data_IF_016137575137
#
_entry.id   IF_016137575137
#
_cell.length_a   1.000
_cell.length_b   1.000
_cell.length_c   1.000
_cell.angle_alpha   90.00
_cell.angle_beta   90.00
_cell.angle_gamma   90.00
#
_symmetry.space_group_name_H-M   'P 1'
#
loop_
_entity.id
_entity.type
_entity.pdbx_description
1 polymer ?
#
# COMPACT_ATOMS: atom_id res chain seq x y z
N UNK A 1 1.04 1.71 -18.73
CA UNK A 1 -0.60 1.87 -18.22
C UNK A 1 0.30 1.52 -16.68
N UNK A 2 -0.29 2.43 -15.70
CA UNK A 2 -0.20 1.99 -14.49
C UNK A 2 -1.62 1.85 -13.51
N UNK A 3 -1.18 0.51 -12.92
CA UNK A 3 -2.37 0.40 -11.89
C UNK A 3 -2.07 0.44 -10.35
N UNK A 4 -3.10 1.45 -9.90
CA UNK A 4 -3.50 1.57 -8.51
C UNK A 4 -4.31 0.84 -8.26
N UNK A 5 -3.91 -0.14 -7.13
CA UNK A 5 -4.15 -1.31 -6.23
C UNK A 5 -4.68 -1.05 -4.80
N UNK A 6 -3.94 0.25 -4.18
CA UNK A 6 -4.35 0.45 -2.82
C UNK A 6 -5.35 1.31 -2.75
N UNK A 7 -5.69 1.75 -1.49
CA UNK A 7 -6.02 2.47 -1.21
C UNK A 7 -5.43 4.08 -1.44
N UNK A 8 -5.54 5.52 -1.22
CA UNK A 8 -5.41 6.69 -1.61
C UNK A 8 -4.95 7.51 -0.10
N UNK A 9 -4.18 7.71 -0.07
CA UNK A 9 -3.76 8.99 1.49
C UNK A 9 -3.31 9.63 1.20
N UNK A 10 -4.47 10.98 1.14
CA UNK A 10 -3.58 12.03 0.81
C UNK A 10 -4.19 12.66 -0.37
N UNK A 11 -4.77 12.30 -1.38
CA UNK A 11 -5.17 12.17 -2.62
C UNK A 11 -6.32 12.79 -2.98
N UNK A 12 -7.18 12.60 -1.60
CA UNK A 12 -8.62 13.23 -1.48
C UNK A 12 -9.33 14.44 -2.20
N UNK A 13 -8.10 15.35 -2.14
CA UNK A 13 -8.76 16.91 -3.11
C UNK A 13 -8.33 16.42 -4.04
N UNK A 14 -7.45 15.65 -4.76
CA UNK A 14 -7.28 15.58 -6.13
C UNK A 14 -8.74 14.75 -7.14
N UNK A 15 -8.73 13.73 -6.27
CA UNK A 15 -9.79 12.78 -6.22
C UNK A 15 -11.17 13.09 -6.68
N UNK A 16 -11.24 14.31 -5.41
CA UNK A 16 -12.79 14.89 -5.61
C UNK A 16 -12.83 16.18 -6.91
N UNK A 17 -11.44 16.58 -7.24
CA UNK A 17 -11.37 17.79 -8.46
C UNK A 17 -11.44 17.20 -9.46
N UNK A 18 -11.05 15.52 -9.85
CA UNK A 18 -11.73 14.86 -11.13
C UNK A 18 -13.26 14.62 -10.73
N UNK A 19 -13.61 14.27 -9.77
CA UNK A 19 -15.30 13.99 -9.91
C UNK A 19 -15.80 15.13 -10.24
N UNK A 20 -15.54 16.18 -10.20
CA UNK A 20 -16.00 18.19 -10.29
C UNK A 20 -16.15 17.96 -11.55
N UNK A 21 -14.84 18.07 -12.52
CA UNK A 21 -14.92 18.08 -13.85
C UNK A 21 -15.72 16.83 -14.65
N UNK A 22 -16.58 15.83 -13.86
CA UNK A 22 -16.91 14.54 -14.75
C UNK A 22 -18.74 15.37 -15.20
N UNK A 23 -19.27 14.96 -15.75
CA UNK A 23 -20.90 15.00 -15.92
C UNK A 23 -21.92 14.78 -14.83
N UNK A 24 -22.60 15.53 -14.17
CA UNK A 24 -23.51 14.79 -13.13
C UNK A 24 -24.40 15.57 -12.82
N UNK A 25 -25.12 14.32 -12.10
CA UNK A 25 -27.00 15.19 -11.91
C UNK A 25 -26.36 16.64 -10.87
N UNK A 26 -27.63 17.07 -10.78
CA UNK A 26 -27.37 18.63 -9.13
C UNK A 26 -27.26 17.80 -8.31
N UNK A 27 -28.32 16.80 -7.62
CA UNK A 27 -28.09 15.88 -6.92
C UNK A 27 -26.76 15.15 -6.07
N UNK A 28 -26.05 14.82 -7.01
CA UNK A 28 -24.50 14.12 -7.10
C UNK A 28 -23.67 15.68 -6.89
N UNK A 29 -24.13 16.59 -7.81
CA UNK A 29 -22.97 17.97 -7.06
C UNK A 29 -23.43 18.36 -6.21
N UNK A 30 -24.21 18.56 -5.42
CA UNK A 30 -24.62 18.57 -4.11
C UNK A 30 -24.17 18.16 -3.01
N UNK A 31 -24.26 17.18 -3.53
CA UNK A 31 -23.42 15.79 -2.25
C UNK A 31 -22.09 15.86 -2.07
N UNK A 32 -21.21 15.84 -3.37
CA UNK A 32 -20.41 16.16 -4.19
C UNK A 32 -19.29 17.06 -3.35
N UNK A 33 -20.08 18.71 -3.45
CA UNK A 33 -19.99 19.57 -2.74
C UNK A 33 -19.80 19.57 -1.01
N UNK A 34 -20.85 18.75 -0.18
CA UNK A 34 -20.58 18.56 1.39
C UNK A 34 -19.66 17.78 1.34
N UNK A 35 -19.19 16.68 0.51
CA UNK A 35 -18.14 15.90 0.74
C UNK A 35 -16.56 16.50 0.90
N UNK A 36 -16.38 18.10 -0.16
CA UNK A 36 -15.16 18.56 -0.34
C UNK A 36 -15.69 19.43 0.62
N UNK A 37 -16.28 20.37 1.74
CA UNK A 37 -16.59 21.28 2.02
C UNK A 37 -15.60 20.26 3.25
N UNK A 38 -16.32 19.12 4.10
CA UNK A 38 -15.91 18.59 5.11
C UNK A 38 -14.12 17.88 4.98
N UNK A 39 -14.26 17.84 4.16
CA UNK A 39 -12.84 16.99 3.19
C UNK A 39 -12.03 18.79 3.90
N UNK A 40 -12.26 20.22 3.13
CA UNK A 40 -11.48 21.27 3.16
C UNK A 40 -11.54 21.71 4.73
N UNK A 41 -12.78 21.48 5.60
CA UNK A 41 -12.64 21.80 7.11
C UNK A 41 -11.79 20.84 7.60
N UNK A 42 -11.51 19.62 7.45
CA UNK A 42 -10.66 18.56 8.12
C UNK A 42 -8.68 19.09 7.91
N UNK A 43 -8.59 19.15 6.61
CA UNK A 43 -7.60 19.62 6.31
C UNK A 43 -7.18 20.83 7.03
N UNK A 44 -7.92 22.25 6.88
CA UNK A 44 -7.74 23.17 7.63
C UNK A 44 -7.21 23.23 9.49
N UNK A 45 -8.67 22.36 9.78
CA UNK A 45 -8.35 22.19 11.14
C UNK A 45 -7.11 21.54 11.37
N UNK A 46 -6.60 20.32 10.64
CA UNK A 46 -4.47 19.80 10.52
C UNK A 46 -4.34 20.92 10.91
N UNK A 47 -4.17 21.89 9.67
CA UNK A 47 -2.94 22.97 9.23
C UNK A 47 -2.85 23.74 10.54
N UNK A 48 -4.15 24.37 11.48
CA UNK A 48 -4.16 24.87 12.41
C UNK A 48 -3.82 24.29 13.79
N UNK A 49 -4.06 23.08 13.95
CA UNK A 49 -3.54 22.31 15.38
C UNK A 49 -2.60 21.18 14.90
N UNK A 50 -1.87 21.44 14.26
CA UNK A 50 -1.07 20.33 13.60
C UNK A 50 -0.88 18.87 14.34
N UNK A 51 -2.35 18.22 14.00
CA UNK A 51 -2.75 17.28 14.73
C UNK A 51 -3.09 16.12 13.17
N UNK A 52 -2.12 14.75 13.41
CA UNK A 52 -2.56 14.36 12.35
C UNK A 52 -4.24 13.43 12.24
N UNK A 53 -5.01 13.33 13.07
CA UNK A 53 -6.19 13.05 13.89
C UNK A 53 -6.98 13.50 12.86
N UNK A 54 -6.69 14.87 11.95
CA UNK A 54 -7.42 16.12 11.53
C UNK A 54 -6.91 15.98 9.78
N UNK A 55 -6.08 15.47 9.70
CA UNK A 55 -6.23 14.17 8.23
C UNK A 55 -7.56 13.58 7.49
N UNK A 56 -7.77 14.16 6.78
CA UNK A 56 -9.45 13.93 6.27
C UNK A 56 -9.35 12.21 5.88
N UNK A 57 -8.13 11.80 5.19
CA UNK A 57 -7.98 10.02 5.61
C UNK A 57 -8.61 9.21 6.66
N UNK A 58 -8.29 9.73 7.68
CA UNK A 58 -8.52 9.35 8.91
C UNK A 58 -9.06 9.17 9.46
N UNK A 59 -9.84 11.03 9.66
CA UNK A 59 -11.26 10.94 10.12
C UNK A 59 -12.46 11.97 9.00
N UNK A 60 -12.28 11.57 8.44
CA UNK A 60 -13.72 11.82 6.96
C UNK A 60 -14.08 10.76 7.18
N UNK A 61 -16.12 11.18 7.38
CA UNK A 61 -16.85 10.38 6.92
C UNK A 61 -17.55 9.22 6.11
N UNK A 62 -17.25 7.97 6.36
CA UNK A 62 -17.66 7.60 4.62
C UNK A 62 -18.82 7.55 3.60
N UNK A 63 -20.08 7.68 4.76
CA UNK A 63 -21.21 8.12 4.48
C UNK A 63 -21.15 9.34 3.91
N UNK A 64 -20.52 10.67 3.71
CA UNK A 64 -20.34 11.62 2.41
C UNK A 64 -19.85 10.63 0.91
N UNK A 65 -19.11 9.53 0.84
CA UNK A 65 -19.00 9.68 -0.10
C UNK A 65 -20.05 8.89 -0.66
N UNK A 66 -20.73 7.60 0.18
CA UNK A 66 -21.75 6.77 -0.33
C UNK A 66 -23.12 7.99 -0.52
N UNK A 67 -23.29 8.88 0.02
CA UNK A 67 -24.12 10.21 -0.71
C UNK A 67 -23.88 10.76 -1.85
N UNK A 68 -22.91 10.72 -2.50
CA UNK A 68 -22.58 11.02 -3.70
C UNK A 68 -22.99 10.09 -4.75
N UNK A 69 -22.19 9.02 -3.94
CA UNK A 69 -22.63 7.81 -5.00
C UNK A 69 -24.11 7.03 -5.48
N UNK A 70 -24.83 7.49 -4.52
CA UNK A 70 -26.36 7.16 -4.29
C UNK A 70 -27.21 8.02 -5.07
N UNK A 71 -26.63 9.25 -5.19
CA UNK A 71 -26.74 10.53 -5.64
C UNK A 71 -26.84 10.58 -7.21
N UNK A 72 -25.99 10.06 -7.60
CA UNK A 72 -25.74 9.78 -8.65
C UNK A 72 -25.09 8.57 -9.83
N UNK A 73 -26.83 7.77 -10.30
CA UNK A 73 -26.81 6.96 -10.59
C UNK A 73 -26.30 7.09 -12.30
N UNK A 74 -25.52 5.71 -12.95
CA UNK A 74 -25.58 5.31 -14.15
C UNK A 74 -24.08 6.21 -14.42
N UNK A 75 -22.99 6.57 -13.20
CA UNK A 75 -21.54 6.89 -13.64
C UNK A 75 -20.87 6.50 -14.23
N UNK A 76 -19.73 6.66 -14.98
CA UNK A 76 -18.72 6.43 -15.03
C UNK A 76 -18.21 5.29 -14.42
N UNK A 77 -17.35 4.18 -15.44
CA UNK A 77 -16.50 3.48 -14.83
C UNK A 77 -14.97 4.19 -13.43
N UNK A 78 -14.82 5.41 -14.46
CA UNK A 78 -13.78 6.14 -13.44
C UNK A 78 -14.27 6.23 -12.75
N UNK A 79 -15.31 7.43 -12.34
CA UNK A 79 -16.31 7.76 -11.16
C UNK A 79 -16.47 6.35 -10.14
N UNK A 80 -16.91 5.71 -10.83
CA UNK A 80 -16.88 4.62 -9.68
C UNK A 80 -15.59 3.96 -8.81
N UNK A 81 -14.32 3.83 -9.69
CA UNK A 81 -13.33 3.71 -9.42
C UNK A 81 -12.58 4.79 -8.41
N UNK A 82 -13.27 5.79 -8.43
CA UNK A 82 -12.73 7.28 -8.00
C UNK A 82 -13.28 7.45 -6.14
N UNK A 83 -15.21 7.32 -6.65
CA UNK A 83 -16.02 6.70 -5.44
C UNK A 83 -15.42 5.88 -4.72
N UNK A 84 -15.32 4.42 -4.60
CA UNK A 84 -14.71 3.08 -4.16
C UNK A 84 -13.38 3.77 -3.69
N UNK A 85 -12.08 4.24 -3.88
CA UNK A 85 -11.34 4.50 -3.88
C UNK A 85 -11.15 5.50 -2.47
N UNK A 86 -12.20 6.61 -2.31
CA UNK A 86 -12.38 7.46 -1.28
C UNK A 86 -13.19 7.03 -0.13
N UNK A 87 -14.07 6.25 -0.64
CA UNK A 87 -14.86 5.26 0.33
C UNK A 87 -14.04 4.38 1.44
N UNK A 88 -13.08 3.39 0.59
CA UNK A 88 -12.45 2.50 1.27
C UNK A 88 -11.49 3.05 1.66
N UNK A 89 -10.47 4.26 1.42
CA UNK A 89 -9.94 5.04 2.28
C UNK A 89 -10.01 5.42 4.03
N UNK A 90 -11.67 5.57 3.40
CA UNK A 90 -12.23 6.40 4.90
C UNK A 90 -12.32 5.16 5.94
N UNK A 91 -12.90 3.58 4.95
CA UNK A 91 -13.18 2.77 5.93
C UNK A 91 -12.23 2.33 6.50
N UNK A 92 -11.03 2.18 5.70
CA UNK A 92 -9.92 1.22 6.38
C UNK A 92 -9.09 2.03 7.19
N UNK A 93 -8.83 3.61 7.44
CA UNK A 93 -8.24 3.76 8.20
C UNK A 93 -9.51 4.59 9.36
N UNK A 94 -10.62 4.26 8.94
CA UNK A 94 -11.82 4.60 10.43
C UNK A 94 -11.66 3.14 11.21
N UNK A 95 -11.26 1.85 10.93
CA UNK A 95 -11.22 0.83 11.55
C UNK A 95 -9.95 0.85 12.09
N UNK A 96 -8.79 1.45 11.52
CA UNK A 96 -7.14 1.70 12.15
C UNK A 96 -7.38 2.53 13.51
N UNK A 97 -8.29 3.79 13.18
CA UNK A 97 -8.28 4.95 14.07
C UNK A 97 -8.90 4.13 15.54
N UNK A 98 -9.84 3.34 15.27
CA UNK A 98 -10.66 2.07 16.50
C UNK A 98 -9.83 1.30 16.92
N UNK A 99 -8.54 1.27 16.45
CA UNK A 99 -7.64 0.47 17.10
C UNK A 99 -7.81 -1.13 16.66
N UNK A 100 -8.82 -1.33 15.48
CA UNK A 100 -9.30 -2.72 14.82
C UNK A 100 -8.32 -2.93 13.59
N UNK A 101 -6.75 -3.18 13.92
CA UNK A 101 -5.58 -3.18 13.00
C UNK A 101 -5.83 -4.21 12.15
N UNK A 102 -6.33 -5.42 12.81
CA UNK A 102 -6.49 -6.06 11.45
C UNK A 102 -7.54 -6.22 10.81
N UNK A 103 -8.75 -5.96 11.17
CA UNK A 103 -9.96 -5.67 10.33
C UNK A 103 -9.80 -4.90 9.32
N UNK A 104 -8.84 -4.00 9.43
CA UNK A 104 -8.26 -2.72 8.67
C UNK A 104 -7.54 -3.40 7.85
N UNK A 105 -6.72 -4.03 8.47
CA UNK A 105 -5.91 -4.79 7.06
C UNK A 105 -6.35 -5.81 6.78
N UNK A 106 -7.23 -6.33 6.65
CA UNK A 106 -8.29 -7.46 6.27
C UNK A 106 -8.88 -6.91 4.74
N UNK A 107 -9.54 -5.95 5.71
CA UNK A 107 -10.20 -4.91 4.28
C UNK A 107 -9.11 -4.06 3.54
N UNK A 108 -8.36 -3.64 3.68
CA UNK A 108 -7.01 -3.35 2.79
C UNK A 108 -6.70 -4.61 1.52
N UNK A 109 -6.23 -5.45 2.36
CA UNK A 109 -5.79 -6.81 1.64
C UNK A 109 -6.65 -6.71 0.44
N UNK A 110 -8.04 -7.42 1.26
CA UNK A 110 -9.01 -7.50 0.36
C UNK A 110 -9.42 -6.67 -0.95
N UNK A 111 -9.50 -5.08 -0.45
CA UNK A 111 -9.57 -4.08 -1.77
C UNK A 111 -8.21 -4.02 -2.83
N UNK A 112 -6.97 -4.16 -2.45
CA UNK A 112 -5.79 -4.40 -3.42
C UNK A 112 -5.79 -5.06 -3.76
N UNK A 113 -6.32 -6.84 -3.46
CA UNK A 113 -7.07 -8.16 -4.53
C UNK A 113 -7.49 -7.80 -5.53
N UNK A 114 -8.82 -7.11 -5.37
CA UNK A 114 -10.14 -7.15 -5.67
C UNK A 114 -9.22 -5.73 -7.36
N UNK A 115 -8.67 -4.86 -6.73
CA UNK A 115 -8.29 -4.00 -7.72
C UNK A 115 -7.55 -4.81 -8.95
N UNK A 116 -6.40 -5.30 -8.41
CA UNK A 116 -5.27 -6.25 -9.03
C UNK A 116 -6.31 -7.45 -9.72
N UNK A 117 -7.20 -7.60 -9.60
CA UNK A 117 -7.69 -8.68 -10.42
C UNK A 117 -8.94 -7.76 -11.30
N UNK A 118 -9.25 -6.87 -11.05
CA UNK A 118 -10.27 -6.03 -11.99
C UNK A 118 -9.23 -5.44 -13.38
N UNK A 119 -8.05 -4.66 -12.66
CA UNK A 119 -6.63 -4.76 -14.06
C UNK A 119 -6.76 -5.80 -14.94
N UNK A 120 -6.37 -6.90 -14.11
CA UNK A 120 -6.05 -8.14 -14.96
C UNK A 120 -7.00 -8.46 -15.79
N UNK A 121 -8.06 -8.65 -15.51
CA UNK A 121 -9.31 -9.02 -16.45
C UNK A 121 -9.73 -7.98 -17.48
N UNK A 122 -9.45 -6.53 -17.26
CA UNK A 122 -9.77 -5.55 -17.89
C UNK A 122 -8.51 -5.93 -19.13
N UNK A 123 -7.33 -6.40 -18.72
CA UNK A 123 -6.11 -7.08 -20.15
C UNK A 123 -6.53 -7.51 -20.63
N UNK A 124 -6.99 -8.90 -20.14
CA UNK A 124 -7.62 -10.11 -20.97
C UNK A 124 -9.12 -10.13 -21.82
N UNK A 125 -9.51 -9.07 -21.30
CA UNK A 125 -11.22 -8.78 -22.01
C UNK A 125 -10.32 -8.18 -23.34
N UNK A 126 -9.31 -6.98 -23.34
CA UNK A 126 -9.19 -6.11 -24.81
C UNK A 126 -8.38 -7.40 -25.42
N UNK A 127 -8.13 -8.75 -25.23
CA UNK A 127 -6.87 -9.83 -25.94
C UNK A 127 -5.67 -9.40 -25.59
N UNK A 128 -5.34 -8.84 -23.95
CA UNK A 128 -3.92 -9.01 -23.99
C UNK A 128 -3.37 -9.52 -22.70
N UNK A 129 -2.14 -10.27 -22.95
CA UNK A 129 -1.42 -10.72 -21.94
C UNK A 129 -0.44 -10.34 -21.36
N UNK A 130 -0.66 -9.74 -19.92
CA UNK A 130 -0.39 -8.51 -19.64
C UNK A 130 1.04 -8.86 -18.57
N UNK A 131 2.44 -8.30 -18.96
CA UNK A 131 3.86 -8.00 -18.20
C UNK A 131 3.48 -7.18 -16.81
N UNK A 132 3.53 -7.66 -15.86
CA UNK A 132 3.31 -6.49 -14.65
C UNK A 132 4.44 -6.55 -13.67
N UNK A 133 4.89 -5.15 -13.42
CA UNK A 133 5.95 -4.51 -12.42
C UNK A 133 4.97 -4.10 -11.95
N UNK A 134 5.26 -4.36 -10.03
CA UNK A 134 5.15 -4.22 -8.79
C UNK A 134 5.54 -3.43 -7.86
N UNK A 135 5.27 -2.42 -7.85
CA UNK A 135 6.19 -1.49 -6.56
C UNK A 135 5.27 -1.47 -5.05
N UNK A 136 5.28 -1.95 -4.36
CA UNK A 136 4.96 -1.66 -3.39
C UNK A 136 5.82 -2.22 -1.67
N UNK A 137 4.84 -1.95 -0.80
CA UNK A 137 5.70 -2.06 0.46
C UNK A 137 5.63 -3.27 0.83
N UNK A 138 6.54 -3.92 1.32
CA UNK A 138 7.39 -5.33 1.27
C UNK A 138 5.82 -6.12 1.89
N UNK A 139 5.11 -5.90 2.75
CA UNK A 139 4.15 -6.20 3.75
C UNK A 139 3.44 -6.94 2.82
N UNK A 140 3.11 -5.74 1.88
CA UNK A 140 2.05 -6.61 0.90
C UNK A 140 2.48 -7.68 -0.34
N UNK A 141 4.02 -7.82 -0.57
CA UNK A 141 4.45 -8.78 -1.55
C UNK A 141 5.11 -10.09 -0.76
N UNK A 142 4.84 -10.19 0.18
CA UNK A 142 4.89 -11.27 1.04
C UNK A 142 4.35 -12.90 0.30
N UNK A 143 4.75 -13.66 -0.16
CA UNK A 143 4.62 -15.53 -0.24
C UNK A 143 4.51 -15.95 0.74
N UNK A 144 2.55 -15.48 1.49
CA UNK A 144 2.45 -16.36 2.60
C UNK A 144 1.80 -15.30 3.03
N UNK A 145 1.56 -15.19 4.76
CA UNK A 145 1.26 -14.95 6.09
C UNK A 145 1.87 -13.49 6.12
N UNK A 146 1.34 -12.46 5.91
CA UNK A 146 2.30 -11.32 5.98
C UNK A 146 2.44 -10.41 7.56
N UNK A 147 2.98 -9.64 8.01
CA UNK A 147 3.61 -9.05 9.04
C UNK A 147 2.28 -8.56 9.48
N UNK A 148 0.89 -8.28 8.73
CA UNK A 148 -0.33 -7.86 9.29
C UNK A 148 -1.46 -9.59 9.24
N UNK A 149 -1.19 -10.37 9.48
CA UNK A 149 -1.52 -11.42 9.71
C UNK A 149 -2.25 -11.65 8.39
N UNK A 150 -2.16 -11.08 7.00
CA UNK A 150 -3.11 -11.11 5.89
C UNK A 150 -2.47 -11.85 4.77
N UNK A 151 -3.43 -12.68 4.01
CA UNK A 151 -2.83 -12.67 2.96
C UNK A 151 -2.94 -11.54 1.41
N UNK A 152 -2.37 -10.98 0.65
CA UNK A 152 -1.89 -9.64 -0.25
C UNK A 152 -1.59 -10.49 -1.30
N UNK A 153 -1.41 -9.39 -2.23
CA UNK A 153 -0.81 -9.35 -3.53
C UNK A 153 0.59 -10.33 -3.71
N UNK A 154 1.30 -10.21 -2.71
CA UNK A 154 2.39 -11.74 -2.43
C UNK A 154 1.95 -12.81 -2.94
N UNK A 155 0.84 -13.12 -2.46
CA UNK A 155 -0.16 -14.78 -2.32
C UNK A 155 -0.47 -14.50 -3.63
N UNK A 156 -1.14 -13.50 -3.92
CA UNK A 156 -2.28 -13.20 -5.08
C UNK A 156 -1.51 -13.46 -6.78
N UNK A 157 -0.32 -12.73 -6.93
CA UNK A 157 0.28 -12.53 -7.92
C UNK A 157 0.69 -13.62 -8.68
N UNK A 158 1.49 -14.28 -7.78
CA UNK A 158 2.08 -15.48 -8.43
C UNK A 158 1.28 -16.50 -8.79
N UNK A 159 0.22 -16.77 -7.77
CA UNK A 159 -0.76 -17.08 -7.90
C UNK A 159 -1.39 -17.05 -10.01
N UNK A 160 -2.05 -15.72 -9.86
CA UNK A 160 -2.19 -15.46 -11.27
C UNK A 160 -1.05 -16.25 -12.32
N UNK A 161 0.11 -15.35 -12.15
CA UNK A 161 0.87 -15.75 -12.98
C UNK A 161 1.20 -17.58 -13.23
N UNK A 162 1.03 -18.35 -12.38
CA UNK A 162 1.12 -19.86 -12.29
C UNK A 162 -0.84 -20.26 -13.47
N UNK A 163 -1.60 -20.26 -12.87
CA UNK A 163 -2.51 -20.40 -13.23
C UNK A 163 -2.53 -20.33 -14.83
N UNK A 164 -1.56 -18.52 -15.54
CA UNK A 164 -1.87 -18.36 -16.70
C UNK A 164 -0.82 -19.32 -17.30
N UNK A 165 -0.05 -19.50 -16.87
CA UNK A 165 1.44 -20.65 -17.29
C UNK A 165 2.43 -19.29 -17.02
N UNK A 166 2.58 -18.56 -16.74
CA UNK A 166 3.04 -17.53 -16.58
C UNK A 166 4.46 -18.08 -15.40
N UNK A 167 4.89 -16.55 -14.85
CA UNK A 167 6.71 -16.98 -14.04
C UNK A 167 6.38 -15.58 -13.03
N UNK A 168 6.23 -15.18 -11.53
CA UNK A 168 6.61 -14.41 -11.14
C UNK A 168 7.92 -14.72 -10.49
N UNK A 169 8.03 -13.28 -10.27
CA UNK A 169 10.20 -13.32 -9.26
C UNK A 169 9.38 -11.71 -8.79
N UNK A 170 10.20 -12.18 -6.99
CA UNK A 170 9.37 -10.96 -5.92
C UNK A 170 11.18 -11.05 -5.43
N UNK A 171 11.43 -9.53 -5.25
CA UNK A 171 12.64 -8.83 -4.56
C UNK A 171 11.96 -7.94 -3.47
N UNK A 172 12.52 -8.29 -2.25
CA UNK A 172 12.83 -7.35 -0.68
C UNK A 172 13.70 -6.43 -1.64
N UNK A 173 13.44 -5.46 -0.77
CA UNK A 173 14.49 -4.37 -0.51
C UNK A 173 14.40 -3.59 0.92
N UNK A 174 15.50 -3.72 1.07
CA UNK A 174 15.70 -3.66 2.21
C UNK A 174 16.90 -2.11 2.82
N UNK A 175 17.03 -1.52 3.68
CA UNK A 175 18.01 -0.32 4.03
C UNK A 175 19.31 -1.55 4.52
N UNK A 176 20.68 -0.66 4.49
CA UNK A 176 21.45 -1.51 4.89
C UNK A 176 21.30 -1.33 6.66
N UNK A 177 22.53 -1.66 7.36
CA UNK A 177 22.90 -1.38 8.94
C UNK A 177 22.94 -0.17 8.92
N UNK A 178 22.51 0.51 9.58
CA UNK A 178 22.82 2.09 10.45
C UNK A 178 22.17 3.06 9.26
N UNK A 179 21.40 2.84 8.16
CA UNK A 179 21.19 3.82 7.20
C UNK A 179 19.76 4.20 7.94
N UNK A 180 19.14 5.60 7.39
CA UNK A 180 17.95 6.57 7.67
C UNK A 180 17.06 6.30 6.39
N UNK A 181 16.45 6.29 7.03
CA UNK A 181 14.83 5.86 6.19
C UNK A 181 13.77 7.33 5.59
N UNK A 182 13.51 7.26 4.86
CA UNK A 182 12.20 8.63 4.72
C UNK A 182 11.10 8.20 6.11
N UNK A 183 10.48 8.99 6.80
CA UNK A 183 9.49 8.51 7.52
C UNK A 183 8.32 9.73 7.66
N UNK A 184 7.25 9.38 7.20
CA UNK A 184 6.47 10.26 7.58
C UNK A 184 5.38 10.84 8.92
N UNK A 185 6.32 12.00 8.34
CA UNK A 185 5.66 12.71 9.70
C UNK A 185 3.90 13.53 9.44
N UNK A 186 3.34 13.09 10.04
CA UNK A 186 1.76 13.29 9.94
C UNK A 186 1.39 14.53 10.42
N UNK A 187 2.37 15.26 11.38
CA UNK A 187 2.20 16.36 12.26
C UNK A 187 2.65 17.61 10.88
N UNK A 188 3.86 17.59 10.38
CA UNK A 188 3.88 18.06 9.23
C UNK A 188 3.81 17.84 7.72
N UNK A 189 2.76 16.96 7.69
CA UNK A 189 2.52 16.16 6.53
C UNK A 189 3.69 15.96 5.58
N UNK A 190 5.09 15.72 6.28
CA UNK A 190 6.27 15.61 4.97
C UNK A 190 7.02 14.45 5.66
N UNK A 191 8.04 14.23 4.78
CA UNK A 191 8.63 12.76 5.23
C UNK A 191 10.23 13.34 5.85
N UNK A 192 10.41 12.69 6.78
CA UNK A 192 12.02 13.71 7.90
C UNK A 192 12.69 12.20 7.46
N UNK A 193 13.95 12.14 7.17
CA UNK A 193 14.77 11.04 7.76
C UNK A 193 14.88 10.59 9.10
N UNK A 194 14.63 9.74 9.40
CA UNK A 194 14.55 8.86 10.85
C UNK A 194 15.08 7.18 10.67
N UNK A 195 15.39 6.93 11.65
CA UNK A 195 15.51 5.33 11.81
C UNK A 195 14.49 4.61 11.54
N UNK A 196 14.74 3.77 10.74
CA UNK A 196 13.12 2.71 10.42
C UNK A 196 12.83 2.13 11.44
N UNK A 197 11.38 2.55 11.55
CA UNK A 197 10.57 2.71 12.87
C UNK A 197 10.21 1.08 12.97
N UNK A 198 10.08 0.36 11.63
CA UNK A 198 9.32 -0.94 11.82
C UNK A 198 10.66 -2.00 12.27
N UNK A 199 11.89 -2.02 12.67
CA UNK A 199 12.98 -2.79 13.19
C UNK A 199 13.30 -3.70 12.20
N UNK A 200 13.52 -3.00 10.74
CA UNK A 200 13.63 -4.20 9.87
C UNK A 200 14.90 -5.27 9.72
N UNK A 201 15.44 -4.94 10.62
CA UNK A 201 16.70 -6.05 10.96
C UNK A 201 15.92 -6.98 12.04
N UNK A 202 15.14 -7.18 12.56
CA UNK A 202 15.04 -7.74 13.77
C UNK A 202 14.38 -9.80 12.95
N UNK A 203 15.13 -10.12 13.73
CA UNK A 203 14.90 -11.75 13.01
C UNK A 203 15.84 -11.76 11.73
N UNK A 204 16.03 -11.18 11.29
CA UNK A 204 16.93 -11.16 9.83
C UNK A 204 18.49 -10.71 10.16
N UNK A 205 18.89 -11.31 11.21
CA UNK A 205 20.96 -10.86 11.43
C UNK A 205 21.37 -11.48 10.70
N UNK A 206 21.31 -13.18 10.66
CA UNK A 206 22.21 -13.42 9.36
C UNK A 206 22.67 -12.74 8.40
N UNK A 207 21.11 -12.41 7.82
CA UNK A 207 20.77 -12.02 6.36
C UNK A 207 21.62 -10.75 5.93
N UNK A 208 21.54 -10.22 7.79
CA UNK A 208 22.47 -8.87 7.59
C UNK A 208 24.34 -8.98 7.66
N UNK A 209 24.38 -9.59 8.09
CA UNK A 209 25.39 -10.19 8.76
C UNK A 209 26.58 -10.97 7.40
N UNK A 210 25.86 -11.45 6.17
CA UNK A 210 26.14 -11.76 5.02
C UNK A 210 26.06 -10.84 4.18
N UNK A 211 25.98 -9.53 4.53
CA UNK A 211 25.96 -8.47 3.56
C UNK A 211 26.63 -7.74 3.96
N UNK A 212 27.71 -6.92 2.25
CA UNK A 212 28.65 -6.27 2.44
C UNK A 212 28.57 -4.73 3.28
N UNK A 213 29.20 -4.41 4.25
CA UNK A 213 28.69 -2.85 4.72
C UNK A 213 28.80 -1.72 3.78
N UNK A 214 29.92 -2.01 2.84
CA UNK A 214 30.09 -0.70 1.84
C UNK A 214 30.20 -0.78 0.39
N UNK A 215 28.59 -1.97 -0.14
CA UNK A 215 27.84 -2.23 -0.96
C UNK A 215 26.45 -2.54 -1.14
N UNK A 216 25.80 -2.08 -1.96
CA UNK A 216 24.45 -2.95 -2.21
C UNK A 216 24.54 -4.25 -2.23
N UNK A 217 24.17 -5.49 -1.08
CA UNK A 217 24.14 -6.83 -1.75
C UNK A 217 22.96 -7.44 -2.28
N UNK A 218 22.94 -8.31 -3.12
CA UNK A 218 21.78 -9.00 -3.72
C UNK A 218 21.85 -10.63 -2.81
N UNK A 219 20.87 -11.22 -2.31
CA UNK A 219 21.19 -12.23 -1.86
C UNK A 219 20.24 -12.91 -2.45
N UNK A 220 20.30 -13.93 -3.26
CA UNK A 220 19.64 -15.30 -3.66
C UNK A 220 19.01 -16.07 -2.38
N UNK A 221 18.01 -15.97 -2.10
CA UNK A 221 16.74 -16.79 -1.35
C UNK A 221 16.72 -17.87 -1.65
N UNK A 222 16.36 -18.52 -2.97
CA UNK A 222 15.68 -19.70 -3.29
C UNK A 222 16.09 -20.73 -2.64
N UNK A 223 17.84 -20.76 -2.63
CA UNK A 223 18.72 -21.99 -2.34
C UNK A 223 18.30 -22.48 -0.79
N UNK A 224 17.98 -21.01 0.20
CA UNK A 224 17.84 -21.42 1.42
C UNK A 224 16.44 -22.18 1.84
N UNK A 225 15.28 -22.46 0.73
CA UNK A 225 14.07 -22.99 0.66
C UNK A 225 14.09 -24.44 1.07
N UNK A 226 15.11 -24.64 0.65
CA UNK A 226 15.23 -26.13 0.92
C UNK A 226 15.71 -27.04 2.33
N UNK A 227 16.61 -25.80 2.91
CA UNK A 227 17.36 -25.97 4.23
C UNK A 227 16.58 -25.76 5.17
N UNK A 228 15.87 -24.77 5.17
CA UNK A 228 15.23 -23.94 6.17
C UNK A 228 14.07 -24.97 6.97
N UNK A 229 13.78 -26.29 6.05
CA UNK A 229 12.51 -26.67 6.43
C UNK A 229 13.43 -27.71 7.67
N UNK A 230 14.49 -27.99 8.07
CA UNK A 230 14.96 -28.82 9.05
C UNK A 230 15.53 -27.77 10.45
N UNK A 231 15.20 -26.57 10.34
CA UNK A 231 15.76 -25.79 11.17
C UNK A 231 14.45 -24.77 11.44
N UNK A 232 12.82 -25.05 11.02
CA UNK A 232 12.39 -24.09 11.33
C UNK A 232 11.97 -23.68 12.82
N UNK A 233 12.16 -25.08 14.51
CA UNK A 233 12.06 -24.71 15.24
C UNK A 233 13.11 -23.52 15.89
N UNK A 234 13.95 -23.74 15.79
CA UNK A 234 15.18 -22.68 15.93
C UNK A 234 15.22 -21.04 15.42
N UNK A 235 14.43 -21.60 14.04
CA UNK A 235 14.73 -20.30 13.29
C UNK A 235 13.66 -18.69 13.46
N UNK A 236 14.52 -18.08 13.31
CA UNK A 236 13.03 -16.37 13.93
C UNK A 236 12.06 -16.60 12.94
N UNK A 237 11.03 -16.30 12.91
CA UNK A 237 9.96 -16.40 12.20
C UNK A 237 9.85 -15.23 11.11
N UNK A 238 10.37 -14.22 11.14
CA UNK A 238 10.81 -13.48 10.42
C UNK A 238 11.91 -13.74 9.03
N UNK A 239 12.70 -14.21 9.86
CA UNK A 239 13.78 -15.42 8.46
C UNK A 239 13.38 -16.47 7.91
N UNK A 240 12.27 -17.04 8.39
CA UNK A 240 11.19 -17.72 7.64
C UNK A 240 10.24 -17.04 6.24
N UNK A 241 9.52 -16.07 7.13
CA UNK A 241 8.39 -15.41 6.12
C UNK A 241 9.61 -14.59 5.14
N UNK A 242 10.71 -13.92 5.29
CA UNK A 242 11.82 -13.33 3.84
C UNK A 242 12.04 -14.66 3.26
N UNK A 243 12.64 -15.58 3.32
CA UNK A 243 12.96 -16.86 2.92
C UNK A 243 12.03 -17.93 1.99
N UNK A 244 10.92 -17.43 2.51
CA UNK A 244 9.71 -18.24 1.50
C UNK A 244 9.08 -17.29 1.08
N UNK A 245 8.93 -15.69 1.24
CA UNK A 245 7.54 -14.95 1.28
C UNK A 245 8.85 -13.94 -0.55
N UNK A 246 10.28 -13.84 -0.47
CA UNK A 246 10.84 -13.36 -1.49
C UNK A 246 11.45 -14.38 -2.47
N UNK A 247 11.94 -14.27 -3.94
CA UNK A 247 12.94 -14.98 -4.40
C UNK A 247 14.39 -14.28 -4.15
N UNK A 248 14.46 -12.61 -3.76
CA UNK A 248 16.15 -12.18 -3.60
C UNK A 248 15.66 -11.47 -2.61
N UNK A 249 16.55 -10.86 -1.61
CA UNK A 249 16.90 -9.81 -1.27
C UNK A 249 17.87 -8.74 -1.40
N UNK A 250 17.34 -7.61 -1.79
CA UNK A 250 18.53 -6.70 -1.56
C UNK A 250 18.92 -5.81 -0.22
N UNK A 251 19.86 -5.76 0.18
CA UNK A 251 20.41 -4.70 1.06
C UNK A 251 21.14 -4.13 0.72
N UNK A 252 19.96 -2.26 0.99
CA UNK A 252 21.21 -1.23 0.12
C UNK A 252 21.75 -0.93 1.63
N UNK A 253 23.73 -1.05 1.40
CA UNK A 253 24.30 -0.35 2.48
C UNK A 253 24.34 1.14 2.12
N UNK A 254 24.52 2.12 2.70
CA UNK A 254 24.72 3.69 2.68
C UNK A 254 23.64 4.32 2.04
N UNK A 255 22.24 3.59 2.47
CA UNK A 255 20.83 4.31 1.73
C UNK A 255 20.64 5.80 2.72
N UNK A 256 20.46 6.21 1.89
CA UNK A 256 20.04 7.81 2.31
C UNK A 256 18.40 7.76 2.16
N UNK A 257 17.48 8.79 2.97
CA UNK A 257 16.14 8.91 2.78
C UNK A 257 15.74 9.37 1.17
N UNK A 258 14.67 9.46 1.03
CA UNK A 258 14.41 9.70 -0.11
C UNK A 258 13.63 11.41 0.13
N UNK A 259 13.88 12.12 -0.72
CA UNK A 259 13.50 13.67 -0.74
C UNK A 259 12.07 13.79 -0.97
N UNK A 260 11.62 14.62 -0.09
CA UNK A 260 9.86 15.46 -0.46
C UNK A 260 9.75 15.82 -2.29
N UNK A 261 8.71 15.02 -2.99
CA UNK A 261 8.17 15.72 -4.25
C UNK A 261 8.39 17.11 -4.24
N UNK A 262 7.99 18.11 -2.98
CA UNK A 262 7.67 19.33 -3.59
C UNK A 262 8.95 19.96 -2.73
N UNK A 263 9.62 20.62 -3.63
CA UNK A 263 10.20 21.42 -2.53
C UNK A 263 9.70 22.65 -1.33
N UNK A 264 11.22 22.85 -0.44
CA UNK A 264 10.36 23.27 0.52
C UNK A 264 9.98 25.27 0.26
#
# INVERSE_FOLDING_TARGET
MFWGVDYEVGGDRLLMTMLEAMPKPKAAAAALARLRAASTASWAKHASEKNGQYIFAFNGDPALVRAVRDAWQGHSAEATSILATLEETLEINRLWALKLGYDSNIRRSTYMRTNLVAHWQAEKAAGRAPQVFMKLGMSHLIRGRSQTETWDIGVLAPEIAALEGGRAFSLAILPGQGSSVAVLDPVGWRYHPDTPKDGYMAGLEPLYAAASPDVFTLIDLRPLRAIMGRWRDDTHPELMRMVHGFDMLLIMSDSTPSTNLMPQ
#
